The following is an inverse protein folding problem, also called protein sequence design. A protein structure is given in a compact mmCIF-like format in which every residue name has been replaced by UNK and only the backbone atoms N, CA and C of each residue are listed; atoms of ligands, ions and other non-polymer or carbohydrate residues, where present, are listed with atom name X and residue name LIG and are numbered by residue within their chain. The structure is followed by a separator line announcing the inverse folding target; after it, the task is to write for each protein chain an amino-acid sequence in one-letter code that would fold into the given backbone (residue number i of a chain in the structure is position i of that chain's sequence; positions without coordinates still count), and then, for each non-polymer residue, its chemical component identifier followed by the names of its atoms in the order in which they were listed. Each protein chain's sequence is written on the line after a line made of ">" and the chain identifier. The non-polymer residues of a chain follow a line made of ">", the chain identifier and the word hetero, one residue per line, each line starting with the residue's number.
data_IF_779922510854
#
_entry.id   IF_779922510854
#
_cell.length_a   1.000
_cell.length_b   1.000
_cell.length_c   1.000
_cell.angle_alpha   90.00
_cell.angle_beta   90.00
_cell.angle_gamma   90.00
#
_symmetry.space_group_name_H-M   'P 1'
#
loop_
_entity.id
_entity.type
_entity.pdbx_description
1 polymer ?
#
# COMPACT_ATOMS: atom_id res chain seq x y z
N UNK A 1 -0.38 -6.09 0.34
CA UNK A 1 1.47 -6.58 -0.15
C UNK A 1 1.86 -7.46 0.53
N UNK A 2 1.52 -9.08 -0.20
CA UNK A 2 1.95 -10.52 -0.25
C UNK A 2 3.11 -10.90 -0.22
N UNK A 3 3.90 -11.57 0.01
CA UNK A 3 4.93 -12.60 0.22
C UNK A 3 4.16 -13.86 0.05
N UNK A 4 4.45 -14.50 -0.98
CA UNK A 4 4.37 -15.79 -1.75
C UNK A 4 4.88 -16.89 -2.34
N UNK A 5 5.16 -17.57 -1.70
CA UNK A 5 5.80 -19.24 -2.22
C UNK A 5 4.84 -20.47 -2.42
N UNK A 6 4.86 -20.64 -3.88
CA UNK A 6 3.81 -22.07 -3.52
C UNK A 6 2.47 -21.78 -3.29
N UNK A 7 2.24 -22.70 -2.78
CA UNK A 7 0.55 -22.22 -2.48
C UNK A 7 0.60 -21.50 -0.63
N UNK A 8 1.67 -20.71 -0.19
CA UNK A 8 1.45 -20.21 1.34
C UNK A 8 1.53 -18.70 0.62
N UNK A 9 0.61 -18.02 1.01
CA UNK A 9 0.37 -16.52 1.24
C UNK A 9 0.74 -15.45 2.49
N UNK A 10 1.71 -14.84 2.49
CA UNK A 10 1.51 -14.02 4.00
C UNK A 10 1.65 -12.90 3.76
N UNK A 11 0.54 -11.98 4.34
CA UNK A 11 0.15 -11.11 3.98
C UNK A 11 1.00 -10.15 4.83
N UNK A 12 2.06 -8.80 4.06
CA UNK A 12 3.30 -8.09 5.16
C UNK A 12 2.91 -6.59 4.53
N UNK A 13 1.76 -6.19 4.52
CA UNK A 13 1.31 -4.94 3.95
C UNK A 13 -0.01 -4.73 4.28
N UNK A 14 -0.97 -4.04 4.72
CA UNK A 14 -2.10 -3.47 4.05
C UNK A 14 -2.74 -2.09 4.15
N UNK A 15 -1.65 -0.83 3.74
CA UNK A 15 -1.93 0.23 3.43
C UNK A 15 -3.42 0.55 2.63
N UNK A 16 -4.23 1.41 3.02
CA UNK A 16 -4.89 1.63 2.17
C UNK A 16 -4.62 2.40 1.01
N UNK A 17 -5.58 2.90 0.39
CA UNK A 17 -5.88 3.71 -0.75
C UNK A 17 -6.91 4.91 -0.38
N UNK A 18 -6.17 6.28 -0.31
CA UNK A 18 -7.18 7.33 -0.47
C UNK A 18 -7.18 8.01 -1.57
N UNK A 19 -8.69 7.63 -2.27
CA UNK A 19 -9.12 8.71 -3.49
C UNK A 19 -9.53 10.07 -2.72
N UNK A 20 -9.01 10.99 -3.38
CA UNK A 20 -9.45 12.46 -3.33
C UNK A 20 -10.43 13.17 -2.29
N UNK A 21 -11.47 12.54 -2.31
CA UNK A 21 -12.95 12.36 -1.73
C UNK A 21 -12.70 12.23 -0.03
N UNK A 22 -11.54 11.30 0.09
CA UNK A 22 -11.02 11.16 1.32
C UNK A 22 -9.72 12.02 2.08
N UNK A 23 -9.39 12.13 1.32
CA UNK A 23 -7.59 12.94 1.20
C UNK A 23 -8.31 14.79 1.46
N UNK A 24 -9.13 14.75 1.00
CA UNK A 24 -10.18 16.37 1.10
C UNK A 24 -10.95 16.73 2.53
N UNK A 25 -11.31 15.33 2.73
CA UNK A 25 -12.13 15.30 4.33
C UNK A 25 -10.83 15.14 5.17
N UNK A 26 -10.54 16.11 5.83
CA UNK A 26 -10.30 16.21 7.36
C UNK A 26 -10.44 15.45 8.40
N UNK A 27 -12.03 16.24 8.39
CA UNK A 27 -12.78 15.66 9.44
C UNK A 27 -13.20 13.85 9.50
N UNK A 28 -13.11 13.32 8.08
CA UNK A 28 -13.50 12.22 8.40
C UNK A 28 -12.01 11.44 8.20
N UNK A 29 -10.84 11.71 7.79
CA UNK A 29 -9.36 11.15 8.04
C UNK A 29 -9.21 11.35 9.53
N UNK A 30 -9.58 12.30 10.54
CA UNK A 30 -9.52 12.42 11.93
C UNK A 30 -10.48 11.07 12.49
N UNK A 31 -11.95 10.83 11.83
CA UNK A 31 -12.78 10.37 12.86
C UNK A 31 -12.22 8.54 12.39
N UNK A 32 -11.96 8.41 11.09
CA UNK A 32 -11.12 6.90 10.67
C UNK A 32 -9.80 6.62 11.07
N UNK A 33 -9.01 7.86 12.12
CA UNK A 33 -8.54 7.63 12.79
C UNK A 33 -6.65 7.42 11.68
N UNK A 34 -6.82 7.67 10.60
CA UNK A 34 -5.71 7.57 9.51
C UNK A 34 -4.69 8.37 9.98
N UNK A 35 -3.47 7.59 9.57
CA UNK A 35 -1.98 7.99 10.45
C UNK A 35 -1.62 9.60 9.70
N UNK A 36 -0.95 10.22 10.29
CA UNK A 36 -0.65 11.96 9.60
C UNK A 36 0.15 11.19 8.33
N UNK A 37 0.74 10.82 8.04
CA UNK A 37 1.98 10.30 7.18
C UNK A 37 1.14 9.38 5.89
N UNK A 38 -0.21 9.22 5.85
CA UNK A 38 -1.13 8.69 4.97
C UNK A 38 -1.82 9.08 4.60
N UNK A 39 -1.98 10.80 4.84
CA UNK A 39 -3.14 11.67 4.78
C UNK A 39 -2.75 12.26 3.39
N UNK A 40 -2.08 12.41 3.31
CA UNK A 40 -1.03 12.66 1.24
C UNK A 40 -1.61 12.12 0.99
N UNK A 41 -2.42 12.64 -0.62
CA UNK A 41 -2.47 12.03 -1.66
C UNK A 41 -1.44 11.28 -2.49
N UNK A 42 -1.74 10.07 -2.55
CA UNK A 42 -0.61 8.99 -3.12
C UNK A 42 -1.40 8.08 -4.16
N UNK A 43 -0.90 7.83 -5.43
CA UNK A 43 -1.34 6.58 -5.99
C UNK A 43 -1.44 5.49 -5.56
N UNK A 44 -1.91 4.23 -5.76
CA UNK A 44 -1.53 3.02 -5.64
C UNK A 44 -0.33 2.36 -6.11
N UNK A 45 0.25 2.79 -7.17
CA UNK A 45 1.76 2.30 -7.57
C UNK A 45 2.71 2.93 -6.77
N UNK A 46 2.96 4.19 -6.23
CA UNK A 46 3.67 4.91 -4.85
C UNK A 46 3.32 4.40 -3.43
N UNK A 47 1.79 3.86 -3.70
CA UNK A 47 1.96 2.59 -2.04
C UNK A 47 2.60 1.43 -2.34
N UNK A 48 2.23 0.80 -3.22
CA UNK A 48 3.36 -0.54 -3.94
C UNK A 48 4.38 -0.41 -3.53
N UNK A 49 5.29 0.79 -4.36
CA UNK A 49 6.92 1.24 -3.92
C UNK A 49 6.95 1.32 -3.16
N UNK A 50 6.42 2.05 -2.18
CA UNK A 50 6.87 2.61 -0.52
C UNK A 50 7.05 1.31 -0.08
N UNK A 51 5.84 0.23 -0.07
CA UNK A 51 5.61 -1.14 1.01
C UNK A 51 6.94 -2.05 0.14
N UNK A 52 7.21 -1.59 -0.54
CA UNK A 52 8.28 -3.16 -1.45
C UNK A 52 9.75 -2.33 -0.88
N UNK A 53 10.03 -1.42 -0.76
CA UNK A 53 11.30 -0.45 -0.23
C UNK A 53 11.44 -0.58 1.32
N UNK A 54 10.32 -0.60 2.02
CA UNK A 54 9.99 -0.86 3.72
C UNK A 54 10.45 -2.12 3.58
N UNK A 55 9.55 -3.47 2.86
CA UNK A 55 9.69 -4.67 3.23
C UNK A 55 11.49 -5.37 2.29
N UNK A 56 12.25 -5.12 1.54
CA UNK A 56 13.64 -4.90 1.40
C UNK A 56 14.42 -4.07 2.56
N UNK A 57 13.98 -3.43 3.14
CA UNK A 57 14.64 -2.70 4.54
C UNK A 57 14.84 -3.09 5.53
N UNK A 58 13.44 -4.25 5.80
CA UNK A 58 13.52 -5.10 6.03
C UNK A 58 13.90 -6.91 6.22
N UNK A 59 14.84 -6.84 5.21
CA UNK A 59 15.33 -8.08 4.55
C UNK A 59 14.83 -9.05 4.11
N UNK A 60 13.45 -8.82 3.65
CA UNK A 60 12.63 -10.05 2.97
C UNK A 60 13.37 -10.32 1.70
N UNK A 61 12.97 -11.29 1.24
CA UNK A 61 13.96 -11.87 0.10
C UNK A 61 12.55 -12.14 -1.10
N UNK A 62 12.52 -11.54 -2.31
CA UNK A 62 11.86 -12.23 -3.33
C UNK A 62 12.63 -11.83 -5.16
N UNK A 63 12.00 -13.11 -5.56
CA UNK A 63 12.64 -12.98 -7.20
C UNK A 63 11.38 -12.31 -8.06
N UNK A 64 10.46 -11.84 -7.63
CA UNK A 64 9.56 -11.32 -8.49
C UNK A 64 8.78 -10.55 -8.18
N UNK A 65 8.04 -9.31 -8.40
CA UNK A 65 6.86 -8.48 -7.75
C UNK A 65 5.98 -8.74 -9.25
N UNK A 66 5.28 -9.06 -8.89
CA UNK A 66 3.34 -9.16 -9.65
C UNK A 66 2.63 -8.51 -8.73
N UNK A 67 2.13 -7.69 -10.48
CA UNK A 67 0.62 -6.82 -9.98
C UNK A 67 -0.10 -7.20 -11.11
N UNK A 68 -1.62 -7.09 -11.10
CA UNK A 68 -2.61 -7.37 -11.99
C UNK A 68 -2.65 -6.12 -12.45
N UNK A 69 -3.12 -6.12 -14.15
CA UNK A 69 -3.12 -5.54 -14.80
C UNK A 69 -3.65 -3.90 -14.85
N UNK A 70 -4.83 -4.24 -13.62
CA UNK A 70 -5.70 -2.84 -13.28
C UNK A 70 -5.07 -2.36 -11.80
N UNK A 71 -3.96 -2.42 -11.26
CA UNK A 71 -3.10 -2.45 -10.05
C UNK A 71 -3.02 -0.39 -10.19
N UNK A 72 -2.51 -0.18 -11.58
CA UNK A 72 -2.21 0.92 -11.98
C UNK A 72 -2.89 1.95 -12.58
N UNK A 73 -4.29 1.49 -12.66
CA UNK A 73 -5.70 2.68 -13.09
C UNK A 73 -5.80 3.55 -12.52
N UNK A 74 -6.04 3.94 -11.37
CA UNK A 74 -6.43 4.69 -10.23
C UNK A 74 -5.31 5.52 -9.20
#
# INVERSE_FOLDING_TARGET
>A
LTLARGEVPVMVALRLFLPDSWTSDVSRLKRARVPVEHRTPRSKPEIALAEIDRTMAANVRFGCVLADAGYGLS
#
